data_IF_585480319433
#
_entry.id   IF_585480319433
#
_cell.length_a   1.000
_cell.length_b   1.000
_cell.length_c   1.000
_cell.angle_alpha   90.00
_cell.angle_beta   90.00
_cell.angle_gamma   90.00
#
_symmetry.space_group_name_H-M   'P 1'
#
loop_
_entity.id
_entity.type
_entity.pdbx_description
1 polymer ?
#
# COMPACT_ATOMS: atom_id res chain seq x y z
N UNK A 1 50.38 11.54 -41.73
CA UNK A 1 48.95 11.48 -41.76
C UNK A 1 48.87 10.79 -41.30
N UNK A 2 47.98 11.10 -39.97
CA UNK A 2 47.42 10.69 -38.50
C UNK A 2 45.71 10.35 -38.63
N UNK A 3 45.71 9.11 -39.39
CA UNK A 3 44.51 8.56 -38.67
C UNK A 3 43.90 8.69 -37.24
N UNK A 4 42.98 9.93 -36.95
CA UNK A 4 42.58 9.99 -35.76
C UNK A 4 40.80 9.22 -36.03
N UNK A 5 41.21 8.35 -35.70
CA UNK A 5 39.77 6.93 -35.64
C UNK A 5 39.00 7.95 -34.86
N UNK A 6 37.73 8.50 -34.51
CA UNK A 6 36.99 8.90 -34.02
C UNK A 6 35.92 8.06 -33.27
N UNK A 7 36.68 7.71 -31.60
CA UNK A 7 35.65 6.63 -31.08
C UNK A 7 34.36 6.86 -31.36
N UNK A 8 33.28 6.19 -31.75
CA UNK A 8 32.02 6.03 -31.17
C UNK A 8 31.69 6.22 -29.82
N UNK A 9 31.29 7.53 -29.47
CA UNK A 9 30.58 7.95 -28.12
C UNK A 9 29.47 6.74 -28.61
N UNK A 10 29.71 5.53 -27.69
CA UNK A 10 28.28 4.45 -27.04
C UNK A 10 27.92 5.29 -26.15
N UNK A 11 26.51 6.23 -26.72
CA UNK A 11 25.41 6.53 -26.10
C UNK A 11 25.02 5.35 -25.34
N UNK A 12 25.18 5.95 -23.97
CA UNK A 12 24.45 4.98 -22.79
C UNK A 12 23.15 4.34 -23.29
N UNK A 13 22.52 3.65 -23.60
CA UNK A 13 21.08 2.83 -23.73
C UNK A 13 21.02 2.75 -21.71
N UNK A 14 20.50 3.72 -21.60
CA UNK A 14 20.03 3.92 -19.96
C UNK A 14 18.78 2.95 -20.55
N UNK A 15 18.49 2.09 -19.99
CA UNK A 15 16.48 0.90 -19.80
C UNK A 15 15.95 2.19 -20.04
N UNK A 16 14.63 2.26 -20.60
CA UNK A 16 13.68 3.20 -20.24
C UNK A 16 12.77 2.70 -19.03
N UNK A 17 13.04 3.73 -18.31
CA UNK A 17 13.16 3.82 -17.34
C UNK A 17 11.33 3.67 -17.09
N UNK A 18 11.09 1.94 -16.33
CA UNK A 18 9.58 1.80 -16.62
C UNK A 18 8.51 2.36 -15.72
N UNK A 19 8.83 3.36 -15.38
CA UNK A 19 7.95 4.36 -14.28
C UNK A 19 6.40 3.96 -14.62
N UNK A 20 6.12 3.95 -15.72
CA UNK A 20 4.72 3.78 -15.45
C UNK A 20 3.98 2.31 -15.25
N UNK A 21 4.80 1.47 -14.94
CA UNK A 21 4.62 -0.11 -14.47
C UNK A 21 5.39 0.30 -13.20
N UNK A 22 5.97 0.70 -12.41
CA UNK A 22 6.45 1.12 -10.78
C UNK A 22 4.93 1.79 -10.76
N UNK A 23 4.60 2.95 -11.35
CA UNK A 23 3.33 3.40 -10.66
C UNK A 23 2.12 2.58 -10.80
N UNK A 24 1.81 2.08 -11.82
CA UNK A 24 0.82 0.71 -11.90
C UNK A 24 0.85 -0.26 -10.54
N UNK A 25 2.20 -0.40 -10.31
CA UNK A 25 2.50 -1.79 -9.21
C UNK A 25 1.72 -1.02 -7.74
N UNK A 26 2.02 0.30 -7.75
CA UNK A 26 1.71 1.08 -6.06
C UNK A 26 0.22 1.08 -6.38
N UNK A 27 -0.53 1.33 -7.59
CA UNK A 27 -1.84 1.89 -7.57
C UNK A 27 -2.60 0.61 -7.60
N UNK A 28 -1.83 -0.41 -8.22
CA UNK A 28 -3.06 -1.46 -8.10
C UNK A 28 -2.50 -2.40 -6.66
N UNK A 29 -1.64 -2.14 -5.90
CA UNK A 29 -1.95 -2.55 -4.17
C UNK A 29 -2.67 -1.79 -3.78
N UNK A 30 -2.73 -0.25 -3.79
CA UNK A 30 -3.83 0.54 -3.08
C UNK A 30 -5.23 0.15 -3.63
N UNK A 31 -5.71 -0.24 -4.99
CA UNK A 31 -6.68 -0.44 -5.21
C UNK A 31 -7.40 -1.75 -4.71
N UNK A 32 -6.46 -2.81 -4.55
CA UNK A 32 -6.57 -4.40 -3.58
C UNK A 32 -6.93 -4.10 -2.46
N UNK A 33 -6.32 -3.23 -1.68
CA UNK A 33 -6.48 -2.52 -0.55
C UNK A 33 -7.55 -2.03 -0.35
N UNK A 34 -8.07 -1.04 -1.29
CA UNK A 34 -9.43 -0.27 -0.96
C UNK A 34 -10.79 -0.82 -1.02
N UNK A 35 -10.78 -1.58 -2.58
CA UNK A 35 -11.93 -2.91 -2.84
C UNK A 35 -11.74 -3.90 -1.49
N UNK A 36 -11.14 -4.58 -1.70
CA UNK A 36 -11.52 -5.47 -0.27
C UNK A 36 -11.77 -4.86 1.00
N UNK A 37 -11.50 -3.78 1.55
CA UNK A 37 -11.96 -2.69 2.75
C UNK A 37 -13.05 -2.47 2.37
N UNK A 38 -13.28 -1.40 1.39
CA UNK A 38 -15.12 -1.22 1.45
C UNK A 38 -15.98 -2.64 1.09
N UNK A 39 -15.42 -3.60 0.71
CA UNK A 39 -16.58 -5.04 0.54
C UNK A 39 -17.01 -5.59 1.31
N UNK A 40 -15.65 -5.57 2.76
CA UNK A 40 -16.02 -6.49 3.84
C UNK A 40 -16.48 -5.45 4.53
N UNK A 41 -16.53 -3.59 4.57
CA UNK A 41 -17.48 -3.09 5.31
C UNK A 41 -18.75 -2.47 5.01
N UNK A 42 -18.96 -2.83 3.69
CA UNK A 42 -20.51 -2.98 3.03
C UNK A 42 -21.18 -4.89 3.43
N UNK A 43 -20.63 -5.70 3.59
CA UNK A 43 -20.81 -6.78 4.00
C UNK A 43 -21.14 -6.62 5.77
N UNK A 44 -20.45 -6.46 6.35
CA UNK A 44 -20.10 -6.30 7.74
C UNK A 44 -21.36 -5.51 7.70
N UNK A 45 -21.27 -4.13 7.52
CA UNK A 45 -23.10 -3.25 7.88
C UNK A 45 -24.56 -4.04 7.21
N UNK A 46 -24.40 -5.14 6.11
CA UNK A 46 -24.98 -5.41 5.57
C UNK A 46 -25.43 -6.39 6.74
N UNK A 47 -24.81 -7.13 6.92
CA UNK A 47 -24.49 -8.23 8.40
C UNK A 47 -25.35 -7.72 9.31
N UNK A 48 -25.23 -6.40 9.51
CA UNK A 48 -25.59 -5.62 11.08
C UNK A 48 -24.62 -5.72 12.25
N UNK A 49 -23.60 -6.19 11.64
CA UNK A 49 -22.13 -6.57 12.74
C UNK A 49 -21.93 -5.31 12.80
N UNK A 50 -21.73 -4.07 12.02
CA UNK A 50 -21.63 -2.74 11.84
C UNK A 50 -22.97 -2.13 12.12
N UNK A 51 -23.11 -1.45 12.93
CA UNK A 51 -23.75 -0.20 13.14
C UNK A 51 -24.26 0.43 11.79
N UNK A 52 -25.91 0.91 11.60
CA UNK A 52 -25.72 1.71 10.68
C UNK A 52 -25.18 3.30 10.11
N UNK A 53 -24.90 3.28 8.77
CA UNK A 53 -23.87 4.77 8.62
C UNK A 53 -23.89 6.10 9.22
N UNK A 54 -23.19 6.87 9.77
CA UNK A 54 -23.46 7.79 10.92
C UNK A 54 -23.94 7.65 11.95
N UNK A 55 -23.71 6.50 12.96
CA UNK A 55 -23.67 6.08 14.07
C UNK A 55 -22.31 5.34 14.43
N UNK A 56 -21.85 6.06 15.75
CA UNK A 56 -20.65 5.69 16.18
C UNK A 56 -20.18 4.13 16.61
N UNK A 57 -19.50 3.45 15.41
CA UNK A 57 -18.85 2.45 16.34
C UNK A 57 -18.95 1.84 17.85
N UNK A 58 -18.54 0.70 18.47
CA UNK A 58 -18.04 0.48 19.47
C UNK A 58 -16.44 0.02 19.05
N UNK A 59 -15.98 0.65 20.47
CA UNK A 59 -14.42 0.81 20.14
C UNK A 59 -13.86 -0.83 20.04
N UNK A 60 -14.29 -2.01 20.45
CA UNK A 60 -13.86 -3.39 19.93
C UNK A 60 -14.47 -3.64 18.56
N UNK A 61 -15.11 -3.63 17.44
CA UNK A 61 -15.18 -3.25 15.91
C UNK A 61 -14.20 -2.42 15.43
N UNK A 62 -13.55 -1.33 16.01
CA UNK A 62 -12.51 -0.65 15.28
C UNK A 62 -11.13 -1.31 15.70
N UNK A 63 -11.25 -2.47 16.64
CA UNK A 63 -9.88 -3.39 16.12
C UNK A 63 -10.10 -4.46 15.90
N UNK A 64 -11.33 -5.10 15.57
CA UNK A 64 -11.32 -5.90 14.07
C UNK A 64 -11.43 -5.51 13.08
N UNK A 65 -11.75 -3.69 12.49
CA UNK A 65 -11.41 -3.53 11.03
C UNK A 65 -9.75 -3.22 11.35
N UNK A 66 -8.97 -3.13 12.22
CA UNK A 66 -7.84 -2.77 12.50
C UNK A 66 -7.06 -4.45 11.79
N UNK A 67 -8.20 -5.39 12.35
CA UNK A 67 -6.98 -6.56 12.01
C UNK A 67 -7.31 -6.53 10.44
N UNK A 68 -8.58 -6.87 9.97
CA UNK A 68 -8.58 -7.19 8.34
C UNK A 68 -8.00 -5.95 7.46
N UNK A 69 -7.81 -4.66 7.80
CA UNK A 69 -7.45 -3.97 7.38
C UNK A 69 -5.72 -4.09 7.05
N UNK A 70 -5.07 -4.79 8.34
CA UNK A 70 -3.73 -4.93 8.42
C UNK A 70 -3.24 -6.01 7.47
N UNK A 71 -4.28 -7.21 7.25
CA UNK A 71 -4.01 -8.12 6.25
C UNK A 71 -4.30 -7.71 5.01
N UNK A 72 -5.41 -7.09 4.90
CA UNK A 72 -5.25 -6.15 3.38
C UNK A 72 -3.95 -5.37 3.03
N UNK A 73 -3.79 -4.97 3.92
CA UNK A 73 -2.31 -4.25 4.09
C UNK A 73 -0.91 -4.70 3.21
N UNK A 74 -0.74 -6.28 4.14
CA UNK A 74 0.06 -7.11 3.92
C UNK A 74 -0.28 -7.39 1.95
N UNK A 75 -1.38 -8.11 1.93
CA UNK A 75 -1.79 -8.27 0.67
C UNK A 75 -1.85 -7.35 -0.69
N UNK A 76 -2.00 -5.75 -0.62
CA UNK A 76 -1.94 -5.16 -1.24
C UNK A 76 -0.51 -4.80 -1.28
N UNK A 77 0.36 -4.95 -0.29
CA UNK A 77 1.63 -5.24 -0.38
C UNK A 77 2.41 -5.99 -1.15
N UNK A 78 2.33 -7.10 -1.15
CA UNK A 78 2.13 -8.22 -1.71
C UNK A 78 2.36 -8.10 -2.98
N UNK A 79 1.16 -7.71 -4.05
CA UNK A 79 0.37 -7.52 -5.04
C UNK A 79 1.54 -6.70 -5.26
N UNK A 80 1.69 -5.08 -4.50
CA UNK A 80 2.68 -4.35 -5.24
C UNK A 80 4.24 -4.85 -5.70
N UNK A 81 4.55 -5.51 -4.47
CA UNK A 81 5.80 -6.24 -4.89
C UNK A 81 6.03 -7.13 -6.12
N UNK A 82 4.61 -7.91 -6.39
CA UNK A 82 4.94 -8.94 -7.61
C UNK A 82 4.71 -8.10 -8.77
N UNK A 83 4.06 -7.10 -8.84
CA UNK A 83 3.74 -6.40 -9.95
C UNK A 83 4.98 -5.52 -10.08
N UNK A 84 6.06 -4.96 -9.06
CA UNK A 84 7.01 -4.51 -9.22
C UNK A 84 7.79 -4.58 -10.67
N UNK A 85 8.19 -3.82 -11.53
CA UNK A 85 9.49 -4.03 -12.49
C UNK A 85 10.81 -4.78 -11.98
N UNK A 86 10.92 -3.64 -10.75
CA UNK A 86 12.31 -4.07 -10.47
C UNK A 86 11.96 -3.50 -8.77
N UNK A 87 13.35 -4.39 -8.10
CA UNK A 87 13.03 -4.05 -6.42
C UNK A 87 11.89 -4.06 -5.77
N UNK A 88 11.28 -5.36 -5.74
CA UNK A 88 9.54 -5.40 -4.84
C UNK A 88 10.17 -4.86 -3.38
N UNK A 89 10.90 -4.95 -2.61
CA UNK A 89 10.37 -4.80 -1.11
C UNK A 89 11.04 -2.66 -1.43
N UNK A 90 11.74 -2.12 -2.12
CA UNK A 90 11.42 -0.45 -2.40
C UNK A 90 10.02 0.25 -3.13
N UNK A 91 9.30 -1.13 -3.77
CA UNK A 91 8.01 -0.08 -4.29
C UNK A 91 6.99 -0.37 -3.27
N UNK A 92 7.02 -1.55 -2.56
CA UNK A 92 5.98 -1.98 -1.14
C UNK A 92 6.39 -0.83 -0.03
N UNK A 93 7.66 -0.61 0.31
CA UNK A 93 7.61 0.99 1.26
C UNK A 93 7.23 1.86 0.96
N UNK A 94 7.44 2.42 -0.51
CA UNK A 94 7.22 4.00 -1.26
C UNK A 94 5.85 3.79 -1.34
N UNK A 95 5.23 2.54 -1.38
CA UNK A 95 3.47 2.43 -1.38
C UNK A 95 3.30 2.88 0.31
N UNK A 96 3.79 1.73 1.10
CA UNK A 96 3.41 2.23 1.98
C UNK A 96 3.80 3.78 2.62
N UNK A 97 4.58 4.57 2.40
CA UNK A 97 5.42 5.82 3.13
C UNK A 97 3.78 6.59 2.11
N UNK A 98 3.59 6.32 0.91
CA UNK A 98 2.32 7.24 0.22
C UNK A 98 1.28 7.09 1.40
N UNK A 99 0.91 5.53 1.80
CA UNK A 99 -0.47 5.36 2.54
C UNK A 99 -0.11 5.92 3.84
N UNK A 100 0.81 6.19 4.27
CA UNK A 100 1.01 6.98 5.57
C UNK A 100 0.73 7.98 5.35
N UNK A 101 0.94 8.75 4.70
CA UNK A 101 1.33 10.03 4.48
C UNK A 101 -0.49 10.51 3.92
N UNK A 102 -1.02 9.61 3.24
CA UNK A 102 -2.54 9.69 3.12
C UNK A 102 -3.26 9.66 4.42
N UNK A 103 -2.92 8.55 5.16
CA UNK A 103 -3.41 8.28 6.50
C UNK A 103 -3.71 9.08 7.08
N UNK A 104 -2.23 9.66 7.33
CA UNK A 104 -2.09 11.14 8.40
C UNK A 104 -3.12 12.24 8.13
N UNK A 105 -3.04 12.55 6.25
CA UNK A 105 -3.92 13.61 6.20
C UNK A 105 -5.08 13.49 6.87
N UNK A 106 -6.06 12.01 6.36
CA UNK A 106 -7.07 11.37 6.81
C UNK A 106 -7.52 11.43 8.19
N UNK A 107 -6.24 11.35 9.00
CA UNK A 107 -6.53 11.16 10.52
C UNK A 107 -6.62 12.61 11.22
N UNK A 108 -5.77 13.64 10.73
CA UNK A 108 -5.62 14.76 11.20
C UNK A 108 -7.33 15.65 10.14
N UNK A 109 -8.15 14.66 9.23
CA UNK A 109 -8.91 15.91 8.93
C UNK A 109 -10.20 15.48 9.52
N UNK A 110 -10.18 14.27 10.08
CA UNK A 110 -11.06 13.49 10.50
C UNK A 110 -11.08 13.65 12.51
N UNK A 111 -10.27 14.19 12.69
CA UNK A 111 -9.59 13.86 14.25
C UNK A 111 -10.94 14.55 14.90
N UNK A 112 -11.12 15.83 14.94
CA UNK A 112 -12.48 16.59 15.90
C UNK A 112 -13.84 15.84 15.06
N UNK A 113 -13.87 14.73 14.00
CA UNK A 113 -15.21 14.59 13.44
C UNK A 113 -16.47 13.05 14.35
N UNK A 114 -16.18 12.71 15.58
CA UNK A 114 -16.02 12.19 16.28
C UNK A 114 -16.55 10.42 15.44
N UNK A 115 -15.83 10.47 14.65
CA UNK A 115 -15.99 9.07 13.90
C UNK A 115 -15.62 7.50 14.39
N UNK A 116 -14.78 7.56 15.64
CA UNK A 116 -14.27 6.69 16.26
C UNK A 116 -13.06 7.33 16.79
N UNK A 117 -12.45 5.79 17.91
CA UNK A 117 -11.60 6.65 18.62
C UNK A 117 -9.84 6.79 18.12
N UNK A 118 -9.47 7.70 18.52
CA UNK A 118 -8.14 8.35 17.74
C UNK A 118 -7.17 7.19 17.90
N UNK A 119 -6.77 6.46 18.49
CA UNK A 119 -6.28 5.16 18.28
C UNK A 119 -6.22 4.57 16.76
N UNK A 120 -7.16 4.14 16.36
CA UNK A 120 -7.42 3.69 14.90
C UNK A 120 -6.47 3.86 14.15
N UNK A 121 -7.20 4.98 13.59
CA UNK A 121 -5.97 5.76 12.48
C UNK A 121 -4.67 5.78 12.73
N UNK A 122 -3.96 6.07 13.69
CA UNK A 122 -2.62 5.53 14.16
C UNK A 122 -2.36 4.01 14.26
N UNK A 123 -3.32 3.12 14.64
CA UNK A 123 -2.79 1.92 14.22
C UNK A 123 -2.65 1.45 12.83
N UNK A 124 -3.30 2.12 11.78
CA UNK A 124 -3.61 1.65 10.67
C UNK A 124 -2.12 2.43 9.98
N UNK A 125 -1.72 3.38 10.64
CA UNK A 125 -0.63 4.12 10.24
C UNK A 125 0.84 3.25 10.72
N UNK A 126 0.66 3.17 11.79
CA UNK A 126 1.73 2.43 12.32
C UNK A 126 2.00 0.77 11.59
N UNK A 127 1.30 0.52 11.24
CA UNK A 127 1.16 -1.33 10.83
C UNK A 127 2.20 -0.64 9.10
N UNK A 128 1.56 0.17 8.69
CA UNK A 128 1.96 0.10 7.34
C UNK A 128 3.63 0.15 6.73
N UNK A 129 3.94 -0.10 7.69
CA UNK A 129 5.68 -0.42 7.21
C UNK A 129 5.36 -1.60 7.40
N UNK A 130 4.87 -2.71 8.85
CA UNK A 130 5.36 -4.03 8.73
C UNK A 130 4.51 -4.65 7.87
N UNK A 131 3.58 -4.08 6.85
CA UNK A 131 2.53 -4.90 6.26
C UNK A 131 3.65 -4.76 4.80
N UNK A 132 4.29 -3.83 4.64
CA UNK A 132 4.93 -3.56 3.61
C UNK A 132 6.35 -4.44 3.20
N UNK A 133 6.72 -4.69 4.57
CA UNK A 133 7.56 -5.61 4.97
C UNK A 133 7.27 -7.26 4.67
N UNK A 134 6.34 -7.69 4.96
CA UNK A 134 5.81 -8.56 5.30
C UNK A 134 5.31 -9.11 3.88
N UNK A 135 4.97 -8.06 3.36
CA UNK A 135 3.80 -8.05 1.79
C UNK A 135 5.26 -8.27 1.14
N UNK A 136 5.92 -7.76 0.97
CA UNK A 136 7.24 -8.30 0.14
C UNK A 136 8.32 -8.81 0.11
N UNK A 137 8.63 -8.85 1.53
CA UNK A 137 9.10 -10.62 1.75
C UNK A 137 8.57 -11.31 1.01
N UNK A 138 7.41 -11.76 1.55
CA UNK A 138 6.36 -13.19 0.98
C UNK A 138 6.67 -13.22 -0.72
N UNK A 139 6.72 -12.19 -1.60
CA UNK A 139 7.21 -11.96 -2.72
C UNK A 139 9.05 -12.40 -3.54
N UNK A 140 9.88 -11.99 -1.95
CA UNK A 140 11.11 -12.57 -2.48
C UNK A 140 11.40 -13.40 -2.18
N UNK A 141 10.82 -14.61 -0.93
CA UNK A 141 10.90 -15.58 -1.38
C UNK A 141 9.65 -16.82 -2.21
N UNK A 142 9.66 -16.53 -2.56
CA UNK A 142 9.05 -16.86 -4.03
C UNK A 142 9.55 -16.92 -5.14
N UNK A 143 10.36 -16.08 -5.38
CA UNK A 143 11.80 -15.39 -6.48
C UNK A 143 12.69 -16.01 -6.18
N UNK A 144 13.06 -16.82 -4.82
CA UNK A 144 14.66 -17.40 -4.66
C UNK A 144 14.43 -18.73 -4.70
N UNK A 145 13.10 -19.29 -4.67
CA UNK A 145 13.15 -20.95 -4.57
C UNK A 145 12.99 -21.34 -6.38
#
# INVERSE_FOLDING_TARGET
>A
MSNLAATPIVGGNTPPRRLGRSVWAIVAGFLAVLVLSIVTDVVLHALSIFPPLGQRMADRLFVWATIYRTIYGIIGSYITARLAPYRPMLHAVVGAAIGMILGTVGAVVTWNKDLGPHWYPLALIVTGIPCAWIGAKIREMQTSS
#
